data_IF_427928478064
#
_entry.id   IF_427928478064
#
_cell.length_a   1.000
_cell.length_b   1.000
_cell.length_c   1.000
_cell.angle_alpha   90.00
_cell.angle_beta   90.00
_cell.angle_gamma   90.00
#
_symmetry.space_group_name_H-M   'P 1'
#
loop_
_entity.id
_entity.type
_entity.pdbx_description
1 polymer ?
#
# COMPACT_ATOMS: atom_id res chain seq x y z
N UNK A 1 -8.22 -2.48 10.44
CA UNK A 1 -8.10 -3.20 9.89
C UNK A 1 -6.44 -3.23 9.92
N UNK A 2 -5.68 -3.99 9.81
CA UNK A 2 -4.16 -4.24 9.78
C UNK A 2 -3.85 -4.78 8.39
N UNK A 3 -2.69 -4.82 8.03
CA UNK A 3 -1.91 -5.22 6.96
C UNK A 3 -0.58 -5.21 7.01
N UNK A 4 0.23 -6.76 7.16
CA UNK A 4 1.52 -6.56 7.20
C UNK A 4 2.02 -6.02 5.73
N UNK A 5 3.61 -6.14 5.55
CA UNK A 5 4.35 -5.91 4.31
C UNK A 5 3.59 -7.11 3.15
N UNK A 6 3.99 -8.03 3.70
CA UNK A 6 3.73 -8.97 2.78
C UNK A 6 2.68 -9.29 1.76
N UNK A 7 1.72 -9.30 2.56
CA UNK A 7 0.09 -8.68 2.44
C UNK A 7 -0.09 -7.42 1.31
N UNK A 8 0.65 -6.48 2.25
CA UNK A 8 0.25 -5.46 1.27
C UNK A 8 1.40 -5.82 -0.09
N UNK A 9 2.71 -5.85 -0.07
CA UNK A 9 3.38 -6.48 -1.35
C UNK A 9 2.52 -7.38 -2.71
N UNK A 10 1.80 -7.87 -2.16
CA UNK A 10 0.93 -9.55 -2.79
C UNK A 10 0.06 -8.73 -3.52
N UNK A 11 -1.05 -7.85 -2.46
CA UNK A 11 -2.54 -7.06 -3.34
C UNK A 11 -1.63 -6.40 -3.92
N UNK A 12 -0.88 -5.38 -3.86
CA UNK A 12 -0.47 -4.14 -4.65
C UNK A 12 0.45 -5.13 -6.21
N UNK A 13 0.90 -6.03 -6.01
CA UNK A 13 0.57 -7.19 -7.51
C UNK A 13 0.08 -7.02 -7.82
N UNK A 14 -1.04 -7.78 -7.41
CA UNK A 14 -2.49 -8.05 -7.75
C UNK A 14 -3.19 -6.76 -8.88
N UNK A 15 -3.52 -5.87 -8.18
CA UNK A 15 -3.71 -4.29 -8.38
C UNK A 15 -3.27 -4.13 -9.85
N UNK A 16 -1.26 -3.64 -9.77
CA UNK A 16 -0.85 -3.95 -10.62
C UNK A 16 -1.35 -4.74 -11.97
N UNK A 17 -1.33 -5.95 -11.80
CA UNK A 17 -1.42 -7.10 -12.82
C UNK A 17 -3.03 -6.93 -13.23
N UNK A 18 -4.06 -6.76 -12.62
CA UNK A 18 -5.23 -6.49 -13.16
C UNK A 18 -4.95 -4.96 -13.78
N UNK A 19 -4.84 -4.05 -13.54
CA UNK A 19 -4.28 -2.64 -14.39
C UNK A 19 -3.60 -3.02 -15.69
N UNK A 20 -2.81 -3.90 -15.58
CA UNK A 20 -1.50 -3.78 -16.54
C UNK A 20 -2.78 -4.63 -18.17
N UNK A 21 -3.67 -5.90 -17.13
CA UNK A 21 -4.40 -6.97 -18.19
C UNK A 21 -5.79 -6.07 -18.52
N UNK A 22 -6.28 -4.36 -18.23
CA UNK A 22 -6.99 -3.53 -18.43
C UNK A 22 -8.57 -4.31 -17.37
N UNK A 23 -8.30 -5.02 -16.59
CA UNK A 23 -9.53 -5.59 -15.94
C UNK A 23 -9.98 -4.36 -14.56
N UNK A 24 -8.86 -3.36 -13.99
CA UNK A 24 -9.00 -2.49 -13.06
C UNK A 24 -8.80 -1.37 -13.85
N UNK A 25 -9.54 -0.08 -13.68
CA UNK A 25 -9.53 0.76 -14.28
C UNK A 25 -9.46 1.54 -12.93
N UNK A 26 -7.93 2.18 -12.96
CA UNK A 26 -7.29 3.02 -11.59
C UNK A 26 -6.46 4.37 -12.05
N UNK A 27 -6.48 4.99 -12.20
CA UNK A 27 -6.33 6.52 -12.89
C UNK A 27 -4.85 7.10 -11.62
N UNK A 28 -3.96 7.00 -12.11
CA UNK A 28 -2.80 7.60 -11.06
C UNK A 28 -2.26 6.48 -10.66
N UNK A 29 -2.53 5.34 -10.87
CA UNK A 29 -2.24 4.27 -9.58
C UNK A 29 -0.35 4.03 -10.01
N UNK A 30 0.29 5.09 -9.09
CA UNK A 30 1.70 4.70 -8.64
C UNK A 30 2.38 3.56 -7.90
N UNK A 31 2.29 2.55 -8.40
CA UNK A 31 2.64 1.24 -7.84
C UNK A 31 3.90 0.83 -7.40
N UNK A 32 5.36 1.88 -8.21
CA UNK A 32 6.32 1.94 -7.81
C UNK A 32 6.63 2.73 -6.52
N UNK A 33 6.11 3.61 -6.41
CA UNK A 33 5.77 4.57 -5.22
C UNK A 33 5.31 3.76 -3.70
N UNK A 34 4.27 3.36 -4.35
CA UNK A 34 3.27 2.53 -2.71
C UNK A 34 4.54 1.28 -2.37
N UNK A 35 4.50 0.69 -3.28
CA UNK A 35 5.51 -0.51 -2.80
C UNK A 35 6.84 0.08 -2.11
N UNK A 36 7.64 1.28 -2.31
CA UNK A 36 8.48 1.80 -1.34
C UNK A 36 7.80 2.42 -0.27
N UNK A 37 6.69 3.15 -0.28
CA UNK A 37 6.00 3.86 0.66
C UNK A 37 5.58 2.85 1.82
N UNK A 38 4.72 1.57 1.43
CA UNK A 38 4.42 0.42 2.32
C UNK A 38 5.65 -0.09 3.52
N UNK A 39 6.85 0.00 2.83
CA UNK A 39 8.08 -0.65 3.74
C UNK A 39 8.09 -0.16 5.45
N UNK A 40 8.34 -0.97 5.98
CA UNK A 40 8.52 -0.58 7.73
C UNK A 40 9.42 0.73 8.09
N UNK A 41 10.91 0.51 7.30
CA UNK A 41 11.33 2.18 7.72
C UNK A 41 10.80 3.33 7.54
N UNK A 42 9.69 3.44 6.25
CA UNK A 42 9.06 4.62 5.85
C UNK A 42 7.67 4.89 6.63
N UNK A 43 7.57 3.83 7.61
CA UNK A 43 6.38 3.96 8.42
C UNK A 43 6.90 4.32 9.89
N UNK A 44 8.21 3.87 10.17
CA UNK A 44 8.27 4.42 11.25
C UNK A 44 8.05 5.74 11.86
N UNK A 45 7.80 5.92 12.87
CA UNK A 45 7.50 7.46 13.58
C UNK A 45 6.88 7.46 14.76
N UNK A 46 7.63 7.72 15.54
CA UNK A 46 8.19 7.76 17.42
C UNK A 46 7.16 8.73 18.07
N UNK A 47 6.68 9.62 17.22
CA UNK A 47 5.18 10.21 17.57
C UNK A 47 3.71 9.81 17.77
N UNK A 48 4.05 8.48 16.85
CA UNK A 48 2.82 8.18 16.41
C UNK A 48 2.58 6.81 17.17
N UNK A 49 1.06 6.55 18.16
CA UNK A 49 0.98 5.15 18.84
C UNK A 49 0.23 4.22 17.99
N UNK A 50 0.05 4.48 17.00
CA UNK A 50 -0.33 3.14 15.91
C UNK A 50 1.05 2.33 15.19
N UNK A 51 -0.06 0.96 15.17
CA UNK A 51 1.44 0.39 14.80
C UNK A 51 1.38 0.31 13.17
N UNK A 52 2.78 -0.25 12.71
CA UNK A 52 3.46 0.00 11.78
C UNK A 52 2.76 -0.54 10.50
N UNK A 53 1.73 -1.70 10.82
CA UNK A 53 0.58 -2.84 10.06
C UNK A 53 -0.56 -1.87 10.02
N UNK A 54 -0.70 -0.85 11.28
CA UNK A 54 -2.39 0.28 10.75
C UNK A 54 -1.61 1.11 10.11
N UNK A 55 -0.99 2.15 10.01
CA UNK A 55 -0.09 3.23 9.16
C UNK A 55 -0.48 2.77 7.85
N UNK A 56 0.70 1.37 7.26
CA UNK A 56 0.34 0.68 6.36
C UNK A 56 -1.11 0.56 5.43
N UNK A 57 -1.86 0.23 6.76
CA UNK A 57 -2.81 -0.03 6.18
C UNK A 57 -4.40 1.42 5.55
N UNK A 58 -3.58 2.35 6.16
CA UNK A 58 -4.23 3.77 6.18
C UNK A 58 -3.35 4.03 4.94
N UNK A 59 -1.84 4.42 4.73
CA UNK A 59 -1.10 4.61 3.62
C UNK A 59 -2.39 4.27 2.42
N UNK A 60 -2.61 2.73 1.82
CA UNK A 60 -2.54 2.21 1.15
C UNK A 60 -4.50 2.92 0.96
N UNK A 61 -5.66 2.83 1.92
CA UNK A 61 -6.74 3.32 1.71
C UNK A 61 -6.88 4.82 1.22
N UNK A 62 -5.73 5.69 1.78
CA UNK A 62 -5.63 7.00 1.11
C UNK A 62 -5.27 7.22 -0.41
N UNK A 63 -4.60 6.30 -1.42
CA UNK A 63 -3.98 6.03 -2.33
C UNK A 63 -4.71 5.35 -3.23
N UNK A 64 -5.69 4.56 -2.68
CA UNK A 64 -7.02 3.50 -3.62
C UNK A 64 -8.14 3.73 -3.92
N UNK A 65 -8.58 5.35 -3.60
CA UNK A 65 -9.31 6.05 -3.47
C UNK A 65 -10.34 5.72 -4.99
#
# INVERSE_FOLDING_TARGET
RIISVEEASYRLSEVKLGIDLNYILLENFKFNELMVAIQSPFLIDDDDNRTVNEKRADLLREHIK
#
